data_IF_513703789446
#
_entry.id   IF_513703789446
#
_cell.length_a   1.000
_cell.length_b   1.000
_cell.length_c   1.000
_cell.angle_alpha   90.00
_cell.angle_beta   90.00
_cell.angle_gamma   90.00
#
_symmetry.space_group_name_H-M   'P 1'
#
loop_
_entity.id
_entity.type
_entity.pdbx_description
1 polymer ?
#
# COMPACT_ATOMS: atom_id res chain seq x y z
N UNK A 1 -25.88 1.69 19.78
CA UNK A 1 -26.76 1.44 18.75
C UNK A 1 -27.09 -0.21 18.65
N UNK A 2 -28.46 -0.37 18.58
CA UNK A 2 -28.75 -2.00 18.42
C UNK A 2 -28.31 -2.81 16.73
N UNK A 3 -27.07 -3.25 17.02
CA UNK A 3 -26.88 -3.64 15.82
C UNK A 3 -27.34 -4.81 15.81
N UNK A 4 -27.44 -4.78 14.10
CA UNK A 4 -28.58 -6.23 13.66
C UNK A 4 -27.88 -7.21 13.26
N UNK A 5 -27.95 -8.45 13.46
CA UNK A 5 -26.94 -9.42 13.03
C UNK A 5 -26.82 -9.83 11.58
N UNK A 6 -27.61 -8.68 10.68
CA UNK A 6 -27.38 -8.72 8.86
C UNK A 6 -26.41 -7.14 8.79
N UNK A 7 -26.18 -6.64 9.66
CA UNK A 7 -25.43 -5.22 9.62
C UNK A 7 -24.26 -5.66 8.70
N UNK A 8 -24.01 -4.77 7.66
CA UNK A 8 -22.59 -4.91 7.15
C UNK A 8 -22.09 -3.56 7.10
N UNK A 9 -20.62 -3.70 7.45
CA UNK A 9 -19.82 -2.75 8.23
C UNK A 9 -18.69 -2.76 6.72
N UNK A 10 -18.68 -0.98 6.18
CA UNK A 10 -17.67 -1.10 5.00
C UNK A 10 -16.43 -0.15 5.94
N UNK A 11 -15.34 -0.74 5.80
CA UNK A 11 -14.04 0.20 5.95
C UNK A 11 -13.97 1.63 5.71
N UNK A 12 -13.51 2.77 6.25
CA UNK A 12 -13.91 4.20 5.30
C UNK A 12 -12.27 4.48 5.27
N UNK A 13 -11.76 5.09 4.53
CA UNK A 13 -10.21 5.44 4.07
C UNK A 13 -9.58 5.49 5.03
N UNK A 14 -10.25 6.42 6.25
CA UNK A 14 -9.37 6.49 7.65
C UNK A 14 -8.77 4.92 8.16
N UNK A 15 -9.78 3.71 7.88
CA UNK A 15 -9.69 2.46 8.30
C UNK A 15 -8.98 1.74 7.67
N UNK A 16 -8.82 2.55 5.94
CA UNK A 16 -7.99 1.70 5.48
C UNK A 16 -6.41 1.91 5.75
N UNK A 17 -5.95 3.11 5.59
CA UNK A 17 -4.83 3.69 6.32
C UNK A 17 -4.18 3.76 7.29
N UNK A 18 -4.59 3.07 8.28
CA UNK A 18 -4.67 2.15 9.92
C UNK A 18 -4.05 0.67 8.81
N UNK A 19 -5.02 -0.06 8.33
CA UNK A 19 -4.26 -1.20 7.86
C UNK A 19 -2.80 -0.59 7.00
N UNK A 20 -2.49 0.24 6.28
CA UNK A 20 -1.46 0.14 5.52
C UNK A 20 -0.63 0.45 6.84
N UNK A 21 -0.48 1.86 7.17
CA UNK A 21 0.53 2.60 7.48
C UNK A 21 0.92 1.88 9.46
N UNK A 22 0.04 1.18 9.73
CA UNK A 22 -0.24 1.02 11.56
C UNK A 22 0.05 2.23 12.38
N UNK A 23 -0.09 3.42 11.96
CA UNK A 23 0.46 4.97 12.55
C UNK A 23 -0.76 5.51 13.74
N UNK A 24 -2.04 4.86 13.71
CA UNK A 24 -3.24 5.19 14.81
C UNK A 24 -3.38 4.74 16.26
N UNK A 25 -2.77 3.13 16.12
CA UNK A 25 -2.25 2.78 17.90
C UNK A 25 -3.35 1.72 18.21
N UNK A 26 -4.12 0.93 16.83
CA UNK A 26 -4.74 -0.05 16.75
C UNK A 26 -4.03 -1.04 17.28
N UNK A 27 -4.81 -1.71 18.41
CA UNK A 27 -4.63 -2.93 19.06
C UNK A 27 -4.76 -4.27 17.55
N UNK A 28 -3.99 -5.17 17.85
CA UNK A 28 -4.30 -6.15 16.93
C UNK A 28 -5.22 -6.71 16.65
N UNK A 29 -6.11 -6.93 17.60
CA UNK A 29 -7.36 -7.71 17.28
C UNK A 29 -8.11 -6.70 16.65
N UNK A 30 -8.71 -5.36 16.92
CA UNK A 30 -8.96 -4.34 16.30
C UNK A 30 -8.88 -3.99 14.88
N UNK A 31 -7.44 -4.39 14.45
CA UNK A 31 -7.14 -4.73 13.68
C UNK A 31 -7.54 -5.67 12.13
N UNK A 32 -7.35 -6.91 12.91
CA UNK A 32 -7.98 -8.01 12.52
C UNK A 32 -9.17 -7.92 12.32
N UNK A 33 -10.12 -7.72 13.11
CA UNK A 33 -11.91 -7.53 12.98
C UNK A 33 -11.82 -6.27 12.02
N UNK A 34 -10.96 -5.09 11.68
CA UNK A 34 -10.99 -4.03 10.26
C UNK A 34 -10.78 -4.64 9.29
N UNK A 35 -9.77 -5.64 8.98
CA UNK A 35 -9.29 -6.58 7.71
C UNK A 35 -10.84 -7.18 7.85
N UNK A 36 -11.24 -7.93 8.09
CA UNK A 36 -12.74 -8.84 7.88
C UNK A 36 -13.68 -8.14 7.38
N UNK A 37 -14.01 -6.65 8.03
CA UNK A 37 -14.97 -5.55 8.11
C UNK A 37 -15.00 -5.16 5.95
N UNK A 38 -14.71 -6.15 5.48
CA UNK A 38 -14.36 -5.51 3.62
C UNK A 38 -15.62 -4.73 2.87
N UNK A 39 -16.98 -5.17 3.94
CA UNK A 39 -18.39 -4.72 2.76
C UNK A 39 -18.98 -6.18 2.71
N UNK A 40 -18.36 -6.84 2.73
CA UNK A 40 -19.08 -8.45 2.33
C UNK A 40 -19.34 -9.27 3.18
N UNK A 41 -18.73 -9.27 4.62
CA UNK A 41 -19.27 -9.72 5.78
C UNK A 41 -20.82 -9.08 7.01
N UNK A 42 -21.16 -9.94 6.98
CA UNK A 42 -21.82 -9.42 8.07
C UNK A 42 -21.93 -9.94 9.88
N UNK A 43 -22.13 -8.89 10.28
CA UNK A 43 -21.78 -8.98 11.97
C UNK A 43 -21.91 -10.41 12.40
N UNK A 44 -22.86 -11.27 11.70
CA UNK A 44 -22.71 -12.72 12.00
C UNK A 44 -22.04 -13.49 11.65
N UNK A 45 -21.17 -13.19 10.43
CA UNK A 45 -20.10 -13.60 10.33
C UNK A 45 -18.75 -13.68 10.61
N UNK A 46 -18.66 -12.33 11.12
CA UNK A 46 -17.27 -11.88 11.84
C UNK A 46 -17.12 -12.72 13.53
N UNK A 47 -18.56 -12.44 14.04
CA UNK A 47 -18.60 -13.04 14.99
C UNK A 47 -18.33 -14.97 15.29
N UNK A 48 -18.62 -15.36 14.13
CA UNK A 48 -18.09 -16.49 14.13
C UNK A 48 -16.04 -16.90 13.99
N UNK A 49 -15.57 -16.03 14.31
CA UNK A 49 -14.30 -16.21 14.28
C UNK A 49 -13.55 -16.46 15.36
N UNK A 50 -13.24 -17.66 15.75
CA UNK A 50 -12.13 -18.52 16.61
C UNK A 50 -11.57 -17.32 17.01
N UNK A 51 -11.20 -16.89 18.07
CA UNK A 51 -10.64 -16.08 19.22
C UNK A 51 -10.79 -14.47 19.57
N UNK A 52 -12.11 -14.05 19.36
CA UNK A 52 -12.45 -12.64 19.46
C UNK A 52 -13.71 -12.92 19.89
N UNK A 53 -13.42 -12.54 21.46
CA UNK A 53 -14.71 -12.80 22.18
C UNK A 53 -15.48 -11.55 22.33
N UNK A 54 -14.88 -10.24 22.18
CA UNK A 54 -15.44 -8.87 22.05
C UNK A 54 -15.92 -8.24 20.89
N UNK A 55 -16.37 -8.78 19.53
CA UNK A 55 -16.46 -8.48 18.39
C UNK A 55 -17.34 -7.33 18.22
N UNK A 56 -18.46 -7.03 19.57
CA UNK A 56 -19.25 -6.13 19.07
C UNK A 56 -18.75 -4.88 19.81
N UNK A 57 -18.08 -4.58 20.98
CA UNK A 57 -17.09 -3.57 21.30
C UNK A 57 -16.39 -2.99 20.90
N UNK A 58 -15.83 -4.12 19.94
CA UNK A 58 -14.79 -3.83 19.09
C UNK A 58 -14.86 -2.94 17.83
N UNK A 59 -16.13 -3.38 17.21
CA UNK A 59 -16.92 -3.10 16.19
C UNK A 59 -17.50 -1.70 16.52
N UNK A 60 -18.09 -1.18 17.97
CA UNK A 60 -18.66 0.29 18.66
C UNK A 60 -17.02 0.80 18.35
N UNK A 61 -15.94 0.47 18.97
CA UNK A 61 -15.21 1.11 18.90
C UNK A 61 -14.59 2.16 17.84
N UNK A 62 -14.46 1.09 16.68
CA UNK A 62 -13.98 1.32 15.19
C UNK A 62 -14.69 2.05 14.76
N UNK A 63 -16.40 2.25 14.94
CA UNK A 63 -17.71 2.99 14.34
C UNK A 63 -16.86 4.44 15.10
N UNK A 64 -16.96 4.50 16.39
CA UNK A 64 -16.72 6.04 17.21
C UNK A 64 -15.59 6.13 16.43
N UNK A 65 -14.51 5.99 16.45
CA UNK A 65 -13.27 6.36 15.83
C UNK A 65 -13.13 6.66 14.52
N UNK A 66 -14.17 6.39 13.89
CA UNK A 66 -14.25 6.91 11.96
C UNK A 66 -13.54 5.59 11.43
N UNK A 67 -13.38 4.55 12.08
CA UNK A 67 -12.56 3.45 10.77
C UNK A 67 -13.82 2.42 10.39
N UNK A 68 -14.75 2.20 10.64
CA UNK A 68 -15.73 2.09 10.02
C UNK A 68 -16.73 2.90 9.83
N UNK A 69 -17.81 2.64 8.82
CA UNK A 69 -19.14 2.96 8.65
C UNK A 69 -20.11 1.79 8.32
N UNK A 70 -21.02 2.00 8.84
CA UNK A 70 -23.12 1.32 8.69
C UNK A 70 -23.04 1.35 7.13
N UNK A 71 -22.81 0.11 6.30
CA UNK A 71 -23.47 -0.13 5.39
C UNK A 71 -24.82 -0.76 5.48
N UNK A 72 -26.12 -0.43 5.69
CA UNK A 72 -27.31 -1.47 5.94
C UNK A 72 -27.62 -2.26 4.75
N UNK A 73 -28.04 -3.46 4.75
CA UNK A 73 -27.77 -4.03 3.46
C UNK A 73 -28.86 -3.63 2.97
N UNK A 74 -29.35 -2.79 2.01
CA UNK A 74 -29.66 -2.59 0.85
C UNK A 74 -28.50 -3.10 -0.49
N UNK A 75 -28.89 -3.97 -1.60
CA UNK A 75 -27.48 -4.17 -2.26
C UNK A 75 -27.30 -3.25 -3.01
N UNK A 76 -26.16 -3.18 -3.41
CA UNK A 76 -25.35 -2.35 -4.59
C UNK A 76 -26.03 -2.23 -5.73
N UNK A 77 -24.86 -0.87 -5.77
CA UNK A 77 -24.49 -0.21 -6.44
C UNK A 77 -23.09 0.87 -6.76
N UNK A 78 -22.02 0.57 -7.79
CA UNK A 78 -21.08 1.12 -7.93
C UNK A 78 -20.79 2.72 -8.04
N UNK A 79 -19.58 2.82 -7.84
CA UNK A 79 -19.22 4.45 -7.27
C UNK A 79 -19.22 5.41 -8.18
N UNK A 80 -20.05 6.33 -7.18
CA UNK A 80 -19.75 8.21 -7.51
C UNK A 80 -18.54 8.50 -7.10
N UNK A 81 -17.71 8.66 -7.97
CA UNK A 81 -16.93 9.74 -8.10
C UNK A 81 -17.58 11.40 -7.99
N UNK A 82 -16.92 12.12 -7.29
CA UNK A 82 -17.73 13.57 -7.26
C UNK A 82 -16.81 14.07 -8.09
N UNK A 83 -17.45 14.77 -9.40
CA UNK A 83 -16.73 16.14 -10.07
C UNK A 83 -18.08 16.41 -11.07
N UNK A 84 -18.45 16.92 -10.33
CA UNK A 84 -18.85 18.19 -11.88
C UNK A 84 -17.97 20.22 -10.97
N UNK A 85 -17.14 20.52 -11.66
CA UNK A 85 -17.40 21.83 -12.50
C UNK A 85 -17.61 22.80 -11.89
N UNK A 86 -16.33 23.97 -12.54
CA UNK A 86 -16.62 25.09 -12.22
C UNK A 86 -15.43 26.08 -13.60
N UNK A 87 -16.08 25.92 -14.47
CA UNK A 87 -16.10 26.48 -15.86
C UNK A 87 -15.26 28.16 -15.28
N UNK A 88 -14.21 28.04 -15.87
CA UNK A 88 -14.01 29.82 -16.48
C UNK A 88 -13.27 29.59 -17.49
N UNK A 89 -13.62 29.99 -18.64
CA UNK A 89 -13.01 30.10 -20.06
C UNK A 89 -12.56 31.60 -19.91
N UNK A 90 -11.27 31.38 -20.17
CA UNK A 90 -10.18 32.76 -20.93
C UNK A 90 -9.69 32.43 -21.98
N UNK A 91 -10.63 32.84 -22.74
CA UNK A 91 -9.30 32.74 -24.21
C UNK A 91 -8.47 34.70 -24.38
N UNK A 92 -7.24 33.89 -25.22
CA UNK A 92 -6.97 34.71 -26.16
C UNK A 92 -5.22 35.22 -25.14
N UNK A 93 -4.32 34.47 -25.02
CA UNK A 93 -3.29 35.21 -25.71
C UNK A 93 -2.40 34.01 -26.79
N UNK A 94 -2.12 34.80 -27.63
CA UNK A 94 -1.52 33.70 -28.84
C UNK A 94 0.16 33.82 -28.25
N UNK A 95 1.12 33.22 -28.20
CA UNK A 95 2.56 33.15 -28.61
C UNK A 95 2.85 31.75 -28.40
N UNK A 96 4.10 31.33 -29.22
CA UNK A 96 4.73 30.79 -29.84
C UNK A 96 5.82 30.05 -30.10
N UNK A 97 5.93 28.87 -31.35
CA UNK A 97 7.06 28.08 -31.04
C UNK A 97 8.17 28.94 -30.57
N UNK A 98 9.17 27.92 -30.07
CA UNK A 98 10.71 27.36 -30.29
C UNK A 98 11.01 26.03 -30.13
N UNK A 99 11.50 25.54 -31.39
CA UNK A 99 12.18 24.31 -31.04
C UNK A 99 13.53 24.62 -31.41
N UNK A 100 14.33 23.79 -30.48
CA UNK A 100 15.55 22.99 -30.84
C UNK A 100 16.26 22.61 -29.30
N UNK A 101 15.91 21.57 -29.08
CA UNK A 101 17.73 21.10 -28.45
C UNK A 101 17.71 19.70 -28.29
N UNK A 102 18.42 18.43 -28.72
CA UNK A 102 18.78 17.54 -28.26
C UNK A 102 20.03 17.62 -28.62
N UNK A 103 21.23 16.99 -28.05
CA UNK A 103 21.65 15.61 -28.28
C UNK A 103 22.33 15.27 -26.99
N UNK A 104 21.48 13.87 -26.27
CA UNK A 104 22.88 13.02 -25.91
C UNK A 104 23.31 13.48 -24.66
N UNK A 105 23.19 13.15 -23.80
CA UNK A 105 23.55 12.03 -22.59
C UNK A 105 23.24 10.64 -22.45
N UNK A 106 23.84 10.05 -23.20
CA UNK A 106 23.69 8.24 -23.18
C UNK A 106 24.95 7.76 -21.75
N UNK A 107 24.01 7.72 -21.06
CA UNK A 107 24.32 6.81 -19.92
C UNK A 107 24.92 5.77 -20.09
N UNK A 108 26.34 5.24 -20.12
CA UNK A 108 27.32 3.67 -20.42
C UNK A 108 26.10 2.84 -19.63
N UNK A 109 25.68 2.23 -20.27
CA UNK A 109 25.69 0.64 -19.76
C UNK A 109 24.91 0.20 -18.62
N UNK A 110 23.84 0.28 -17.98
CA UNK A 110 23.22 -0.75 -18.25
C UNK A 110 23.82 -2.03 -17.23
N UNK A 111 23.67 -1.92 -16.17
CA UNK A 111 23.50 -3.49 -15.54
C UNK A 111 22.23 -4.37 -15.57
N UNK A 112 22.49 -5.02 -16.83
CA UNK A 112 20.56 -5.52 -17.29
C UNK A 112 20.34 -6.30 -16.37
N UNK A 113 19.32 -5.71 -15.10
CA UNK A 113 18.70 -6.54 -14.54
C UNK A 113 17.01 -5.77 -14.69
N UNK A 114 17.03 -4.61 -14.82
CA UNK A 114 15.94 -4.06 -14.75
C UNK A 114 15.45 -2.71 -15.51
N UNK A 115 13.65 -2.95 -15.64
CA UNK A 115 12.93 -2.51 -16.76
C UNK A 115 13.53 -0.85 -16.94
N UNK A 116 13.66 -0.18 -18.28
CA UNK A 116 13.76 1.28 -18.24
C UNK A 116 13.05 2.00 -16.97
N UNK A 117 13.06 2.85 -16.23
CA UNK A 117 12.36 3.62 -15.51
C UNK A 117 11.37 4.52 -16.46
N UNK A 118 10.41 4.26 -16.00
CA UNK A 118 9.19 5.17 -16.49
C UNK A 118 9.67 6.76 -16.46
N UNK A 119 8.98 7.43 -17.67
CA UNK A 119 9.45 9.00 -17.64
C UNK A 119 8.58 9.46 -16.71
N UNK A 120 7.50 9.23 -15.81
CA UNK A 120 6.98 9.96 -14.83
C UNK A 120 7.22 8.82 -13.87
N UNK A 121 7.76 9.22 -12.53
CA UNK A 121 7.85 8.41 -11.38
C UNK A 121 6.36 7.77 -10.92
N UNK A 122 6.06 6.73 -10.84
CA UNK A 122 4.89 6.28 -10.57
C UNK A 122 4.68 5.83 -8.93
N UNK A 123 4.67 6.94 -7.67
CA UNK A 123 4.44 6.82 -7.12
C UNK A 123 3.90 5.49 -5.93
N UNK A 124 3.03 5.24 -6.62
CA UNK A 124 2.53 3.80 -6.60
C UNK A 124 3.40 2.87 -6.65
N UNK A 125 3.59 2.14 -7.77
CA UNK A 125 4.67 1.25 -7.78
C UNK A 125 6.13 1.70 -6.65
N UNK A 126 6.60 2.77 -6.59
CA UNK A 126 7.65 3.29 -5.96
C UNK A 126 7.00 2.52 -4.28
N UNK A 127 5.83 3.00 -3.99
CA UNK A 127 5.11 3.19 -2.19
C UNK A 127 5.28 1.38 -2.36
N UNK A 128 5.02 0.59 -3.32
CA UNK A 128 4.62 -0.80 -3.43
C UNK A 128 5.99 -1.74 -3.30
N UNK A 129 7.15 -1.22 -3.76
CA UNK A 129 8.32 -1.59 -3.58
C UNK A 129 9.22 -1.47 -2.52
N UNK A 130 8.94 -0.10 -1.70
CA UNK A 130 9.38 0.11 -0.44
C UNK A 130 8.68 -0.65 0.53
N UNK A 131 6.71 -1.26 0.06
CA UNK A 131 6.34 -1.96 1.20
C UNK A 131 6.70 -3.01 0.83
N UNK A 132 7.12 -3.89 -0.08
CA UNK A 132 7.65 -4.70 -0.42
C UNK A 132 8.75 -5.20 0.33
N UNK A 133 9.66 -4.66 -0.03
CA UNK A 133 11.34 -4.72 1.00
C UNK A 133 11.18 -4.95 2.29
N UNK A 134 10.44 -3.84 2.41
CA UNK A 134 10.22 -4.09 3.87
C UNK A 134 9.62 -5.18 4.32
N UNK A 135 8.69 -5.50 4.71
CA UNK A 135 7.76 -6.36 4.67
C UNK A 135 8.64 -8.04 4.36
N UNK A 136 9.44 -7.76 3.38
CA UNK A 136 10.34 -9.31 3.39
C UNK A 136 11.11 -9.36 4.00
N UNK A 137 12.26 -7.91 4.10
CA UNK A 137 13.23 -7.91 5.77
C UNK A 137 12.79 -8.44 6.94
N UNK A 138 11.38 -7.82 7.37
CA UNK A 138 10.52 -8.22 8.66
C UNK A 138 10.62 -9.61 8.48
N UNK A 139 10.23 -10.15 7.43
CA UNK A 139 9.33 -11.48 7.56
C UNK A 139 10.65 -12.77 7.35
N UNK A 140 11.89 -12.30 6.73
CA UNK A 140 12.98 -13.60 6.79
C UNK A 140 14.18 -13.21 7.37
N UNK A 141 14.61 -11.78 7.92
CA UNK A 141 15.27 -11.35 8.75
C UNK A 141 14.72 -11.44 10.14
N UNK A 142 13.69 -10.55 10.16
CA UNK A 142 13.69 -10.49 11.22
C UNK A 142 13.10 -9.00 11.80
N UNK A 143 12.08 -8.06 12.89
CA UNK A 143 12.62 -6.82 12.96
C UNK A 143 13.72 -6.32 13.59
N UNK A 144 14.46 -6.76 14.13
CA UNK A 144 16.20 -6.33 14.74
C UNK A 144 16.94 -6.29 13.90
N UNK A 145 16.93 -7.18 13.02
CA UNK A 145 18.17 -6.94 12.36
C UNK A 145 18.29 -6.41 10.66
N UNK A 146 17.32 -5.87 10.75
CA UNK A 146 17.05 -5.65 9.12
C UNK A 146 16.80 -3.56 9.24
N UNK A 147 16.50 -3.24 10.72
CA UNK A 147 15.34 -2.28 11.33
C UNK A 147 16.27 -0.63 10.10
N UNK A 148 17.71 -0.72 10.66
CA UNK A 148 18.47 0.42 9.73
C UNK A 148 18.62 0.11 7.97
N UNK A 149 18.11 -1.01 7.38
CA UNK A 149 17.88 -1.13 5.80
C UNK A 149 16.38 -0.76 5.44
N UNK A 150 15.67 -0.93 6.55
CA UNK A 150 13.74 -0.67 6.19
C UNK A 150 14.03 1.01 6.47
N UNK A 151 14.87 1.55 7.28
CA UNK A 151 14.64 3.10 7.84
C UNK A 151 15.33 3.31 6.07
N UNK A 152 16.37 3.04 5.62
CA UNK A 152 17.18 3.78 4.22
C UNK A 152 16.05 3.17 2.67
N UNK A 153 15.36 1.91 3.25
CA UNK A 153 14.29 2.24 1.74
C UNK A 153 13.08 2.97 2.39
N UNK A 154 12.56 2.76 3.52
CA UNK A 154 11.25 4.07 3.59
C UNK A 154 11.77 5.75 3.48
N UNK A 155 13.06 5.95 3.47
CA UNK A 155 13.76 7.06 2.95
C UNK A 155 13.91 7.41 1.37
N UNK A 156 13.62 6.55 0.51
CA UNK A 156 13.68 6.30 -0.69
C UNK A 156 12.71 7.14 -1.31
N UNK A 157 13.13 8.14 -2.04
CA UNK A 157 12.01 9.11 -3.02
C UNK A 157 11.72 8.67 -4.52
N UNK A 158 12.94 7.94 -4.87
CA UNK A 158 13.14 7.44 -6.64
C UNK A 158 13.25 5.88 -6.51
N UNK A 159 13.07 5.94 -7.65
CA UNK A 159 13.45 4.07 -8.06
C UNK A 159 14.75 4.02 -8.22
N UNK A 160 15.45 5.25 -8.67
CA UNK A 160 16.82 5.13 -8.46
C UNK A 160 17.86 4.71 -7.25
N UNK A 161 17.26 5.31 -6.20
CA UNK A 161 17.49 5.04 -4.87
C UNK A 161 17.22 3.56 -4.30
N UNK A 162 16.28 3.32 -4.62
CA UNK A 162 15.26 2.25 -4.61
C UNK A 162 16.47 0.94 -4.83
N UNK A 163 16.47 0.85 -6.29
CA UNK A 163 17.74 0.04 -7.20
C UNK A 163 19.22 0.01 -6.53
N UNK A 164 19.41 0.84 -5.86
CA UNK A 164 20.76 0.99 -5.25
C UNK A 164 20.87 0.37 -3.93
N UNK A 165 19.30 -0.09 -3.14
CA UNK A 165 19.11 -0.58 -1.87
C UNK A 165 19.34 -2.09 -1.84
N UNK A 166 18.64 -2.56 -3.45
CA UNK A 166 18.09 -3.88 -4.13
C UNK A 166 19.10 -4.80 -3.57
N UNK A 167 20.52 -4.66 -3.92
CA UNK A 167 21.63 -5.59 -3.49
C UNK A 167 22.10 -5.80 -2.02
N UNK A 168 21.79 -4.85 -1.83
CA UNK A 168 21.91 -5.15 0.25
C UNK A 168 20.35 -5.19 1.01
N UNK A 169 19.63 -5.39 0.22
CA UNK A 169 18.26 -6.21 0.76
C UNK A 169 18.36 -7.31 -0.14
N UNK A 170 19.09 -8.14 -1.20
CA UNK A 170 19.48 -9.30 -1.77
C UNK A 170 20.22 -10.40 -0.78
N UNK A 171 21.36 -9.41 -0.40
CA UNK A 171 22.33 -10.56 0.69
C UNK A 171 21.47 -9.94 2.03
N UNK A 172 20.85 -9.46 2.60
CA UNK A 172 20.18 -9.62 4.13
C UNK A 172 19.23 -10.91 3.87
N UNK A 173 18.62 -10.94 2.78
CA UNK A 173 17.31 -12.37 2.47
C UNK A 173 18.23 -13.60 2.06
N UNK A 174 19.33 -13.22 1.74
CA UNK A 174 20.30 -14.62 1.06
C UNK A 174 21.22 -15.14 2.45
N UNK A 175 21.08 -14.10 3.41
CA UNK A 175 21.55 -14.30 4.87
C UNK A 175 20.59 -15.65 5.44
N UNK A 176 19.68 -15.53 5.35
CA UNK A 176 18.80 -16.37 6.27
C UNK A 176 18.51 -18.08 5.01
N UNK A 177 18.09 -19.14 5.83
CA UNK A 177 17.79 -20.77 5.58
C UNK A 177 17.08 -20.29 4.76
N UNK A 178 15.86 -19.93 5.05
CA UNK A 178 14.46 -19.28 4.56
C UNK A 178 14.48 -18.79 3.03
N UNK A 179 15.22 -17.45 3.04
CA UNK A 179 15.52 -16.51 2.04
C UNK A 179 16.29 -17.22 0.67
N UNK A 180 17.08 -17.73 1.48
CA UNK A 180 17.94 -18.33 0.28
C UNK A 180 17.12 -19.22 -0.73
N UNK A 181 15.32 -20.03 -0.91
CA UNK A 181 14.47 -20.68 -1.02
C UNK A 181 13.91 -19.95 -1.67
N UNK A 182 13.41 -18.85 -1.02
CA UNK A 182 12.27 -17.92 -1.70
C UNK A 182 13.18 -16.65 -2.80
N UNK A 183 14.72 -16.29 -2.07
CA UNK A 183 15.21 -14.77 -3.50
C UNK A 183 14.81 -15.24 -4.42
N UNK A 184 14.97 -16.28 -5.58
CA UNK A 184 14.38 -15.99 -6.67
C UNK A 184 13.16 -15.12 -7.43
N UNK A 185 12.13 -16.27 -6.83
CA UNK A 185 10.70 -15.37 -6.73
C UNK A 185 10.32 -14.28 -6.22
N UNK A 186 11.38 -13.81 -5.21
CA UNK A 186 11.33 -12.05 -4.77
C UNK A 186 11.75 -11.52 -5.17
N UNK A 187 12.67 -11.79 -6.05
CA UNK A 187 13.28 -10.73 -7.10
C UNK A 187 13.01 -11.01 -8.03
N UNK A 188 12.23 -11.76 -8.99
CA UNK A 188 10.90 -11.46 -10.22
C UNK A 188 9.98 -10.68 -9.89
N UNK A 189 9.26 -11.40 -8.56
CA UNK A 189 8.20 -10.22 -7.99
C UNK A 189 8.62 -8.56 -7.89
N UNK A 190 9.86 -8.26 -7.37
CA UNK A 190 10.40 -6.95 -6.98
C UNK A 190 10.71 -6.50 -8.29
N UNK A 191 11.30 -7.09 -9.44
CA UNK A 191 11.73 -6.24 -10.60
C UNK A 191 10.03 -6.22 -11.35
N UNK A 192 9.01 -6.97 -11.06
CA UNK A 192 7.70 -6.72 -11.96
C UNK A 192 7.56 -4.87 -11.36
N UNK A 193 7.67 -4.57 -10.44
CA UNK A 193 7.71 -2.71 -9.47
C UNK A 193 8.59 -2.14 -9.85
N UNK A 194 9.92 -2.74 -10.23
CA UNK A 194 11.38 -1.26 -10.20
C UNK A 194 11.45 -1.65 -11.56
#
# INVERSE_FOLDING_TARGET
MNMTMNDVFIKTPKGREEIDSKAGGLSLIMRRVLIFLDGKRTLREVKTLPKIDDVEQIITSLEKQGYIQLVSGEGGTTPAAPAPRSNNINPLLVNRVDSSSIPAFIPPARNGQFRPLPARVDAAQLKMAKNFMANTLNAFVGAFGSSALINRIERCEDHESLRAIYDDWLNAIMGTKQGRKDADNLKAKLLEVL
#
